data_IF_283559574137
#
_entry.id   IF_283559574137
#
_cell.length_a   1.000
_cell.length_b   1.000
_cell.length_c   1.000
_cell.angle_alpha   90.00
_cell.angle_beta   90.00
_cell.angle_gamma   90.00
#
_symmetry.space_group_name_H-M   'P 1'
#
loop_
_entity.id
_entity.type
_entity.pdbx_description
1 polymer ?
#
# COMPACT_ATOMS: atom_id res chain seq x y z
N UNK A 1 13.13 -7.52 -26.44
CA UNK A 1 13.85 -6.74 -25.30
C UNK A 1 12.27 -5.70 -24.38
N UNK A 2 12.51 -6.69 -23.26
CA UNK A 2 11.15 -6.11 -22.29
C UNK A 2 11.36 -6.67 -21.30
N UNK A 3 12.77 -6.88 -20.58
CA UNK A 3 12.76 -7.35 -19.09
C UNK A 3 12.48 -6.51 -18.46
N UNK A 4 12.42 -4.92 -18.15
CA UNK A 4 12.50 -4.13 -17.24
C UNK A 4 10.76 -4.40 -16.69
N UNK A 5 10.15 -3.92 -17.10
CA UNK A 5 8.44 -4.39 -16.63
C UNK A 5 8.16 -5.51 -15.25
N UNK A 6 8.66 -6.48 -15.72
CA UNK A 6 8.41 -7.89 -14.63
C UNK A 6 9.06 -7.70 -13.78
N UNK A 7 10.25 -7.10 -13.70
CA UNK A 7 10.72 -6.91 -12.48
C UNK A 7 10.39 -5.41 -11.47
N UNK A 8 9.78 -4.90 -12.24
CA UNK A 8 8.90 -3.28 -11.85
C UNK A 8 7.91 -3.98 -10.99
N UNK A 9 7.36 -4.50 -11.47
CA UNK A 9 5.88 -5.05 -11.09
C UNK A 9 5.77 -6.27 -9.97
N UNK A 10 7.10 -7.04 -10.12
CA UNK A 10 7.48 -7.92 -8.61
C UNK A 10 7.62 -6.84 -7.58
N UNK A 11 8.51 -5.98 -8.22
CA UNK A 11 8.85 -5.45 -7.14
C UNK A 11 7.70 -4.12 -6.15
N UNK A 12 6.64 -3.91 -7.24
CA UNK A 12 5.96 -2.96 -6.39
C UNK A 12 5.06 -4.20 -5.63
N UNK A 13 4.31 -5.28 -6.10
CA UNK A 13 3.45 -6.17 -5.43
C UNK A 13 4.11 -6.43 -4.21
N UNK A 14 5.58 -6.71 -4.35
CA UNK A 14 5.70 -7.33 -2.94
C UNK A 14 5.90 -6.25 -1.59
N UNK A 15 5.73 -4.98 -2.45
CA UNK A 15 5.50 -3.98 -1.16
C UNK A 15 4.57 -3.22 -1.03
N UNK A 16 3.00 -3.57 -2.22
CA UNK A 16 1.79 -3.21 -1.55
C UNK A 16 1.45 -4.68 -0.93
N UNK A 17 1.73 -5.94 -0.98
CA UNK A 17 1.94 -6.61 0.56
C UNK A 17 2.17 -6.59 1.15
N UNK A 18 3.64 -6.56 1.07
CA UNK A 18 4.05 -5.73 2.57
C UNK A 18 3.84 -4.96 3.67
N UNK A 19 2.55 -3.82 2.83
CA UNK A 19 1.75 -2.88 4.00
C UNK A 19 0.85 -3.32 3.97
N UNK A 20 0.10 -4.82 3.25
CA UNK A 20 -1.32 -5.23 3.69
C UNK A 20 -0.52 -5.76 5.39
N UNK A 21 0.85 -6.58 5.04
CA UNK A 21 1.03 -7.67 5.93
C UNK A 21 1.51 -6.70 6.95
N UNK A 22 1.64 -5.34 7.18
CA UNK A 22 1.95 -4.68 8.29
C UNK A 22 0.54 -4.00 8.88
N UNK A 23 -0.48 -3.80 8.27
CA UNK A 23 -1.37 -3.71 8.95
C UNK A 23 -2.29 -4.46 9.26
N UNK A 24 -2.05 -5.35 9.40
CA UNK A 24 -2.66 -7.30 9.17
C UNK A 24 -4.11 -6.97 8.30
N UNK A 25 -4.14 -6.34 7.12
CA UNK A 25 -5.23 -5.82 6.35
C UNK A 25 -5.23 -6.64 5.40
N UNK A 26 -7.07 -6.55 4.89
CA UNK A 26 -6.98 -7.35 4.12
C UNK A 26 -7.06 -6.95 2.49
N UNK A 27 -6.33 -7.55 1.54
CA UNK A 27 -6.57 -6.97 0.27
C UNK A 27 -7.88 -6.36 -0.04
N UNK A 28 -8.27 -5.31 0.30
CA UNK A 28 -8.91 -4.51 -0.99
C UNK A 28 -9.03 -4.34 -2.52
N UNK A 29 -10.12 -3.91 -2.96
CA UNK A 29 -9.64 -3.83 -4.81
C UNK A 29 -9.32 -2.22 -4.72
N UNK A 30 -9.79 -1.57 -3.98
CA UNK A 30 -9.90 0.27 -4.12
C UNK A 30 -8.16 0.27 -3.20
N UNK A 31 -7.88 -0.25 -2.16
CA UNK A 31 -6.49 -0.26 -1.41
C UNK A 31 -5.46 -0.87 -2.55
N UNK A 32 -5.89 -2.10 -2.95
CA UNK A 32 -4.94 -2.13 -4.28
C UNK A 32 -4.61 -1.51 -5.09
N UNK A 33 -5.48 -0.83 -5.51
CA UNK A 33 -5.28 0.32 -6.42
C UNK A 33 -4.41 1.23 -6.27
N UNK A 34 -5.00 2.22 -5.29
CA UNK A 34 -4.12 3.34 -4.65
C UNK A 34 -2.63 2.91 -4.41
N UNK A 35 -2.48 2.02 -3.54
CA UNK A 35 -1.02 1.83 -3.22
C UNK A 35 -0.30 1.34 -5.07
N UNK A 36 -0.83 0.18 -5.36
CA UNK A 36 -0.39 0.13 -6.59
C UNK A 36 0.44 1.29 -7.31
N UNK A 37 -0.57 2.42 -7.59
CA UNK A 37 -0.36 3.78 -8.19
C UNK A 37 0.62 4.49 -7.50
N UNK A 38 0.59 4.39 -6.18
CA UNK A 38 1.87 5.02 -5.21
C UNK A 38 2.95 4.36 -5.55
N UNK A 39 2.82 3.20 -5.63
CA UNK A 39 4.40 2.44 -5.77
C UNK A 39 4.78 2.71 -7.07
N UNK A 40 4.31 2.91 -8.24
CA UNK A 40 4.42 3.45 -9.00
C UNK A 40 5.28 4.79 -9.21
N UNK A 41 4.26 5.82 -8.54
CA UNK A 41 5.14 7.12 -8.27
C UNK A 41 6.43 6.82 -7.57
N UNK A 42 6.58 5.77 -6.66
CA UNK A 42 7.76 6.34 -5.92
C UNK A 42 8.77 5.40 -6.93
N UNK A 43 8.92 4.62 -7.22
CA UNK A 43 9.23 3.84 -8.44
C UNK A 43 10.31 4.87 -9.27
N UNK A 44 9.23 5.94 -9.87
CA UNK A 44 9.18 6.80 -10.58
C UNK A 44 10.27 8.26 -9.84
N UNK A 45 9.85 8.31 -8.94
CA UNK A 45 10.83 9.42 -8.21
C UNK A 45 12.13 8.51 -7.82
N UNK A 46 12.38 7.36 -8.12
CA UNK A 46 13.97 6.85 -7.80
C UNK A 46 13.90 5.54 -6.85
N UNK A 47 12.91 5.24 -6.11
CA UNK A 47 12.96 4.46 -5.11
C UNK A 47 12.96 2.57 -5.99
N UNK A 48 13.95 2.19 -6.05
CA UNK A 48 14.33 0.86 -6.98
C UNK A 48 13.74 -0.46 -5.98
N UNK A 49 13.87 -0.16 -4.83
CA UNK A 49 13.70 -1.16 -3.73
C UNK A 49 12.13 -1.66 -3.48
N UNK A 50 11.83 -2.87 -2.96
CA UNK A 50 10.67 -3.04 -2.56
C UNK A 50 10.38 -2.42 -0.93
N UNK A 51 11.19 -2.62 -0.61
CA UNK A 51 10.99 -2.48 0.91
C UNK A 51 11.42 -0.66 1.30
N UNK A 52 12.62 -0.08 0.42
CA UNK A 52 11.96 1.35 0.67
C UNK A 52 10.57 1.70 0.21
N UNK A 53 10.10 1.45 -0.89
CA UNK A 53 9.03 1.81 -1.74
C UNK A 53 7.59 0.92 -0.26
N UNK A 54 7.64 0.27 0.01
CA UNK A 54 6.79 -0.42 1.08
C UNK A 54 7.12 0.51 3.14
N UNK A 55 8.43 0.66 3.11
CA UNK A 55 8.46 2.02 4.21
C UNK A 55 7.96 3.21 3.72
N UNK A 56 7.89 4.04 2.36
CA UNK A 56 7.31 4.83 1.95
C UNK A 56 6.01 4.69 2.07
N UNK A 57 5.09 3.87 1.36
CA UNK A 57 3.58 3.18 1.51
C UNK A 57 3.35 3.54 3.04
N UNK A 58 3.69 2.94 3.77
CA UNK A 58 3.41 2.80 5.17
C UNK A 58 3.56 4.26 5.71
N UNK A 59 4.69 4.67 5.76
CA UNK A 59 4.46 6.47 6.32
C UNK A 59 3.86 7.56 5.37
N UNK A 60 3.60 7.43 4.60
CA UNK A 60 2.52 7.77 3.47
C UNK A 60 1.20 7.55 4.11
N UNK A 61 0.93 6.45 3.70
CA UNK A 61 -0.86 5.82 3.73
C UNK A 61 -0.83 5.35 5.11
N UNK A 62 -0.22 5.64 6.49
CA UNK A 62 -0.57 5.07 7.99
C UNK A 62 -1.85 5.27 8.13
N UNK A 63 -2.99 6.53 7.44
CA UNK A 63 -4.15 6.27 8.33
C UNK A 63 -4.95 6.43 6.50
N UNK A 64 -4.93 5.83 5.79
CA UNK A 64 -5.83 5.77 5.25
C UNK A 64 -7.34 5.15 5.42
N UNK A 65 -6.85 4.15 6.65
CA UNK A 65 -7.82 3.27 7.44
C UNK A 65 -7.75 3.88 8.86
N UNK A 66 -6.88 4.27 9.51
CA UNK A 66 -7.20 5.06 10.74
C UNK A 66 -8.49 5.92 11.02
N UNK A 67 -8.71 6.62 9.54
CA UNK A 67 -10.02 7.46 9.46
C UNK A 67 -11.24 6.65 9.46
N UNK A 68 -10.95 5.80 9.11
CA UNK A 68 -12.14 4.63 8.81
C UNK A 68 -12.56 3.92 10.17
N UNK A 69 -11.70 3.75 11.09
CA UNK A 69 -11.47 3.16 12.44
C UNK A 69 -12.51 4.00 13.25
N UNK A 70 -12.58 5.10 13.19
CA UNK A 70 -12.56 6.13 14.19
C UNK A 70 -14.18 6.72 13.53
N UNK A 71 -15.03 6.18 12.59
CA UNK A 71 -16.12 6.54 12.34
C UNK A 71 -17.12 5.65 13.93
N UNK A 72 -17.55 6.23 15.06
CA UNK A 72 -18.24 5.97 15.97
C UNK A 72 -19.00 5.04 15.39
N UNK A 73 -18.84 3.97 15.08
CA UNK A 73 -20.22 2.42 15.70
C UNK A 73 -20.09 3.29 17.54
N UNK A 74 -21.23 4.00 17.76
CA UNK A 74 -21.59 4.32 18.98
C UNK A 74 -22.12 3.16 18.98
N UNK A 75 -21.94 2.25 20.46
CA UNK A 75 -22.59 1.37 20.52
C UNK A 75 -24.15 1.18 21.17
N UNK A 76 -25.08 1.43 19.96
CA UNK A 76 -26.34 1.36 20.70
C UNK A 76 -26.73 -0.06 21.26
N UNK A 77 -26.09 -0.03 22.87
CA UNK A 77 -26.32 -0.70 24.00
C UNK A 77 -27.98 -0.38 23.89
N UNK A 78 -28.87 -0.87 23.57
CA UNK A 78 -30.23 -0.75 24.55
C UNK A 78 -30.41 -2.20 25.22
#
# INVERSE_FOLDING_TARGET
MQRSGELDFRTMSKAVRAWFLYYEESPDERASNVLSSAAIEFYNDGYRNAEDIAAMLIGTYVGLYSTRVNAPTSLAIH
#
